data_IF_488011745193
#
_entry.id   IF_488011745193
#
_cell.length_a   1.000
_cell.length_b   1.000
_cell.length_c   1.000
_cell.angle_alpha   90.00
_cell.angle_beta   90.00
_cell.angle_gamma   90.00
#
_symmetry.space_group_name_H-M   'P 1'
#
loop_
_entity.id
_entity.type
_entity.pdbx_description
1 polymer ?
#
# COMPACT_ATOMS: atom_id res chain seq x y z
N UNK A 1 4.83 21.19 -8.13
CA UNK A 1 3.63 21.52 -7.35
C UNK A 1 3.54 22.33 -6.75
N UNK A 2 2.19 23.31 -7.18
CA UNK A 2 1.81 24.51 -6.47
C UNK A 2 1.75 24.87 -4.85
N UNK A 3 2.37 25.20 -4.14
CA UNK A 3 2.40 25.90 -2.32
C UNK A 3 1.28 25.60 -1.95
N UNK A 4 0.78 25.17 -0.88
CA UNK A 4 -0.50 24.92 -0.06
C UNK A 4 -0.94 26.37 0.04
N UNK A 5 -1.78 26.93 0.05
CA UNK A 5 -2.44 28.01 0.86
C UNK A 5 -2.70 27.57 2.45
N UNK A 6 -2.51 28.75 2.86
CA UNK A 6 -2.38 28.85 4.95
C UNK A 6 -4.32 27.85 5.10
N UNK A 7 -5.19 28.63 3.93
CA UNK A 7 -6.59 28.03 3.94
C UNK A 7 -6.58 26.90 3.92
N UNK A 8 -5.68 26.22 2.83
CA UNK A 8 -5.88 24.98 2.78
C UNK A 8 -5.24 23.84 3.71
N UNK A 9 -4.15 24.27 4.24
CA UNK A 9 -3.60 23.80 5.37
C UNK A 9 -5.03 23.85 6.94
N UNK A 10 -4.88 25.00 7.22
CA UNK A 10 -6.35 25.30 8.59
C UNK A 10 -7.54 24.39 8.20
N UNK A 11 -7.48 23.76 7.17
CA UNK A 11 -8.77 23.19 6.82
C UNK A 11 -8.83 21.43 6.94
N UNK A 12 -7.64 21.47 7.53
CA UNK A 12 -7.35 19.70 7.99
C UNK A 12 -7.63 19.32 9.08
N UNK A 13 -8.59 18.18 9.17
CA UNK A 13 -9.19 17.78 10.48
C UNK A 13 -8.07 17.07 10.98
N UNK A 14 -7.89 16.58 12.54
CA UNK A 14 -7.13 16.12 13.08
C UNK A 14 -7.68 15.45 14.26
N UNK A 15 -6.92 14.12 14.27
CA UNK A 15 -7.78 13.39 15.47
C UNK A 15 -6.19 13.17 16.11
N UNK A 16 -6.71 13.35 17.23
CA UNK A 16 -5.17 12.81 18.16
C UNK A 16 -4.95 11.60 18.90
N UNK A 17 -4.22 10.81 19.18
CA UNK A 17 -3.75 9.48 20.11
C UNK A 17 -4.96 8.56 19.40
N UNK A 18 -5.11 8.73 18.76
CA UNK A 18 -5.75 7.18 18.00
C UNK A 18 -5.29 5.54 18.07
N UNK A 19 -5.76 4.86 18.91
CA UNK A 19 -5.41 3.49 19.38
C UNK A 19 -5.48 2.93 18.24
N UNK A 20 -4.14 1.69 18.18
CA UNK A 20 -4.11 1.28 16.86
C UNK A 20 -4.02 -0.30 17.64
N UNK A 21 -3.50 -0.21 18.36
CA UNK A 21 -2.83 -1.64 19.36
C UNK A 21 -2.70 -1.65 20.79
N UNK A 22 -1.81 -2.34 21.44
CA UNK A 22 -0.89 -2.40 22.32
C UNK A 22 0.17 -3.05 22.43
N UNK A 23 1.52 -2.74 23.13
CA UNK A 23 2.77 -3.18 22.96
C UNK A 23 3.42 -3.25 24.32
N UNK A 24 3.88 -4.42 24.73
CA UNK A 24 4.59 -5.27 25.76
C UNK A 24 5.54 -4.21 25.81
N UNK A 25 5.97 -3.70 27.25
CA UNK A 25 7.12 -3.25 27.60
C UNK A 25 7.47 -3.46 28.41
N UNK A 26 8.97 -3.36 29.20
CA UNK A 26 9.84 -3.47 30.43
C UNK A 26 10.28 -5.07 30.58
N UNK A 27 10.41 -5.44 29.13
CA UNK A 27 10.30 -7.24 28.68
C UNK A 27 12.23 -6.94 29.80
N UNK A 28 11.88 -8.40 30.60
CA UNK A 28 13.22 -9.15 31.77
C UNK A 28 13.19 -7.83 31.90
N UNK A 29 12.78 -6.71 32.79
CA UNK A 29 12.45 -5.91 34.11
C UNK A 29 11.73 -6.18 35.24
N UNK A 30 11.71 -5.90 36.34
CA UNK A 30 10.49 -6.28 37.47
C UNK A 30 9.27 -5.58 37.18
N UNK A 31 9.05 -4.73 35.72
CA UNK A 31 7.81 -3.93 36.19
C UNK A 31 7.69 -4.44 34.39
N UNK A 32 7.12 -5.26 33.51
CA UNK A 32 6.64 -5.30 32.43
C UNK A 32 5.49 -4.96 32.52
N UNK A 33 4.84 -4.43 31.41
CA UNK A 33 3.50 -3.50 31.72
C UNK A 33 2.88 -3.65 29.36
N UNK A 34 1.86 -3.08 29.55
CA UNK A 34 0.83 -2.88 28.47
C UNK A 34 0.98 -1.49 28.10
N UNK A 35 1.65 -0.79 26.92
CA UNK A 35 1.47 0.60 26.62
C UNK A 35 0.28 0.70 24.89
N UNK A 36 -0.27 1.35 25.25
CA UNK A 36 -1.17 1.61 24.13
C UNK A 36 0.07 2.24 22.73
N UNK A 37 -0.55 1.71 21.84
CA UNK A 37 0.23 2.30 20.34
C UNK A 37 -0.60 2.97 19.66
N UNK A 38 -0.58 4.34 19.86
CA UNK A 38 -1.19 5.10 18.75
C UNK A 38 -0.85 6.02 17.76
N UNK A 39 -1.94 6.80 16.84
CA UNK A 39 -1.43 7.27 15.95
C UNK A 39 -2.03 8.71 16.03
N UNK A 40 -2.12 9.45 15.21
CA UNK A 40 -2.57 10.94 15.11
C UNK A 40 -3.09 10.83 13.54
N UNK A 41 -4.23 10.78 13.03
CA UNK A 41 -4.94 11.23 11.67
C UNK A 41 -5.19 12.54 11.78
N UNK A 42 -5.25 12.52 10.06
CA UNK A 42 -5.00 14.16 9.18
C UNK A 42 -6.13 14.08 7.94
N UNK A 43 -6.86 14.21 8.15
CA UNK A 43 -8.28 14.45 7.12
C UNK A 43 -8.09 15.41 6.26
N UNK A 44 -8.83 15.72 4.63
CA UNK A 44 -9.18 16.45 4.52
C UNK A 44 -10.35 17.24 4.65
N UNK A 45 -10.54 18.42 4.41
CA UNK A 45 -11.94 18.56 5.13
C UNK A 45 -12.94 18.39 3.85
N UNK A 46 -14.20 18.15 4.29
CA UNK A 46 -15.26 17.44 3.58
C UNK A 46 -15.63 16.27 3.65
N UNK A 47 -16.76 15.85 2.74
CA UNK A 47 -16.88 14.08 2.71
C UNK A 47 -15.98 13.14 2.13
N UNK A 48 -15.45 12.08 2.30
CA UNK A 48 -15.25 11.02 1.43
C UNK A 48 -15.67 10.99 -0.41
N UNK A 49 -14.52 11.05 -0.64
CA UNK A 49 -14.81 10.85 -2.50
C UNK A 49 -15.59 9.24 -2.68
N UNK A 50 -16.73 9.36 -3.14
CA UNK A 50 -16.86 7.86 -3.76
C UNK A 50 -15.94 6.94 -3.68
N UNK A 51 -15.10 6.91 -4.28
CA UNK A 51 -13.92 6.23 -4.47
C UNK A 51 -12.85 5.54 -2.95
N UNK A 52 -13.14 6.60 -2.17
CA UNK A 52 -12.40 6.45 -0.83
C UNK A 52 -11.46 7.35 -1.23
N UNK A 53 -10.34 7.78 -0.29
CA UNK A 53 -9.34 8.56 0.16
C UNK A 53 -7.80 7.78 -0.39
N UNK A 54 -6.97 8.37 -1.02
CA UNK A 54 -5.79 8.01 -0.83
C UNK A 54 -5.60 8.09 0.07
N UNK A 55 -4.24 7.06 0.66
CA UNK A 55 -3.43 7.04 2.04
C UNK A 55 -2.06 7.25 2.23
N UNK A 56 -1.24 7.85 2.73
CA UNK A 56 -0.08 8.08 3.52
C UNK A 56 -0.31 7.67 4.73
N UNK A 57 0.43 6.81 5.32
CA UNK A 57 0.94 6.06 6.12
C UNK A 57 2.45 6.32 6.65
N UNK A 58 2.98 7.28 7.56
CA UNK A 58 4.09 7.80 7.96
C UNK A 58 4.48 7.29 9.29
N UNK A 59 5.55 6.75 9.37
CA UNK A 59 6.49 6.53 10.50
C UNK A 59 7.95 7.33 11.12
N UNK A 60 7.67 8.05 12.08
CA UNK A 60 9.42 8.89 12.74
C UNK A 60 10.67 8.33 12.31
N UNK A 61 11.68 9.12 12.33
CA UNK A 61 12.89 8.73 12.54
C UNK A 61 13.10 8.98 14.22
N UNK A 62 14.80 8.79 14.39
CA UNK A 62 14.78 8.96 15.32
C UNK A 62 15.90 7.94 16.04
N UNK A 63 16.35 6.51 15.35
CA UNK A 63 17.75 5.76 15.28
C UNK A 63 16.71 4.98 16.36
N UNK A 64 15.69 4.58 16.29
CA UNK A 64 14.83 3.53 17.10
C UNK A 64 14.73 3.98 19.05
N UNK A 65 15.08 5.40 19.71
CA UNK A 65 15.46 5.60 20.52
C UNK A 65 15.19 6.78 20.86
N UNK A 66 14.16 7.92 19.78
CA UNK A 66 13.79 9.12 20.25
C UNK A 66 12.59 9.68 19.26
N UNK A 67 12.38 10.84 19.20
CA UNK A 67 10.76 10.88 18.52
C UNK A 67 9.75 10.12 18.94
N UNK A 68 8.41 11.45 18.30
CA UNK A 68 7.16 10.28 18.16
C UNK A 68 6.54 11.29 17.35
N UNK A 69 5.20 10.93 17.33
CA UNK A 69 4.19 10.95 16.09
C UNK A 69 3.91 12.30 15.28
N UNK A 70 4.07 12.85 16.24
CA UNK A 70 3.97 14.65 16.55
C UNK A 70 5.44 15.58 16.42
N UNK A 71 6.85 14.79 16.96
CA UNK A 71 8.04 15.43 17.44
C UNK A 71 9.03 14.65 16.97
N UNK A 72 9.11 14.90 15.75
CA UNK A 72 10.21 14.21 15.10
C UNK A 72 11.42 14.77 14.29
N UNK A 73 11.13 16.20 14.66
CA UNK A 73 12.35 17.20 14.12
C UNK A 73 13.73 17.06 14.86
N UNK A 74 14.80 16.62 13.81
CA UNK A 74 16.08 16.93 14.19
C UNK A 74 16.84 17.48 13.39
N UNK A 75 18.05 17.77 14.03
CA UNK A 75 18.92 19.13 13.50
C UNK A 75 20.60 18.27 13.36
N UNK A 76 21.02 18.28 12.43
CA UNK A 76 22.59 17.87 12.80
C UNK A 76 22.92 18.97 10.93
N UNK A 77 24.36 19.76 11.59
CA UNK A 77 25.35 20.26 10.54
C UNK A 77 24.35 21.90 10.10
N UNK A 78 23.17 22.30 10.91
CA UNK A 78 22.86 23.59 10.16
C UNK A 78 21.45 22.74 9.03
N UNK A 79 21.72 21.99 9.03
CA UNK A 79 20.18 20.64 8.54
C UNK A 79 19.45 20.18 9.01
N UNK A 80 18.07 20.21 9.27
CA UNK A 80 16.71 19.80 9.75
C UNK A 80 15.87 18.47 8.43
N UNK A 81 15.10 17.55 9.38
CA UNK A 81 14.30 17.08 8.55
C UNK A 81 12.99 17.81 8.64
N UNK A 82 12.31 17.72 7.26
CA UNK A 82 10.72 17.68 8.01
C UNK A 82 9.81 16.99 8.78
N UNK A 83 9.26 17.03 9.99
CA UNK A 83 8.65 16.25 10.35
C UNK A 83 7.50 15.41 9.70
N UNK A 84 7.63 14.03 10.23
CA UNK A 84 6.49 13.26 9.38
C UNK A 84 5.34 13.48 9.73
N UNK A 85 4.84 14.34 10.76
CA UNK A 85 3.58 15.22 11.29
C UNK A 85 3.14 16.14 9.86
N UNK A 86 4.14 16.91 9.57
CA UNK A 86 4.09 17.81 8.69
C UNK A 86 3.94 17.59 7.15
N UNK A 87 4.32 16.54 6.50
CA UNK A 87 4.13 15.55 5.92
C UNK A 87 2.43 14.94 5.73
N UNK A 88 2.25 14.60 6.92
CA UNK A 88 0.75 14.36 7.01
C UNK A 88 -0.36 15.43 6.47
N UNK A 89 0.10 16.77 7.20
CA UNK A 89 -0.65 18.20 7.38
C UNK A 89 -1.21 18.37 5.80
N UNK A 90 0.21 18.39 5.21
CA UNK A 90 0.72 19.36 3.64
C UNK A 90 -0.29 17.45 2.67
N UNK A 91 0.19 16.42 2.74
CA UNK A 91 -0.64 15.60 1.90
C UNK A 91 -2.14 15.65 2.32
N UNK A 92 -2.72 15.67 3.69
CA UNK A 92 -4.32 15.94 3.98
C UNK A 92 -4.77 16.86 2.90
N UNK A 93 -4.01 18.31 2.88
CA UNK A 93 -4.82 19.26 2.13
C UNK A 93 -4.51 19.57 0.78
N UNK A 94 -3.99 18.50 0.19
CA UNK A 94 -3.92 18.14 -0.91
C UNK A 94 -5.06 16.50 -1.39
N UNK A 95 -5.75 16.10 -0.50
CA UNK A 95 -6.89 14.91 -0.56
C UNK A 95 -6.68 14.07 0.05
N UNK A 96 -5.33 13.44 0.89
CA UNK A 96 -4.96 12.21 0.83
C UNK A 96 -5.87 11.96 2.32
N UNK A 97 -5.94 10.73 2.84
CA UNK A 97 -6.42 10.42 4.56
C UNK A 97 -4.43 10.15 5.23
N UNK A 98 -4.27 10.96 5.92
CA UNK A 98 -2.65 11.02 6.23
C UNK A 98 -2.63 10.46 7.56
N UNK A 99 -1.44 9.39 8.35
CA UNK A 99 -1.31 9.25 9.63
C UNK A 99 -0.22 8.99 9.66
N UNK A 100 0.11 9.76 11.01
CA UNK A 100 1.39 10.03 11.67
C UNK A 100 1.59 8.73 13.08
N UNK A 101 2.24 8.15 12.95
CA UNK A 101 2.61 6.67 13.96
C UNK A 101 3.53 6.76 14.84
N UNK A 102 3.28 6.61 16.22
CA UNK A 102 4.18 6.43 17.59
C UNK A 102 4.42 4.50 17.48
N UNK A 103 5.42 4.33 18.11
CA UNK A 103 6.37 3.02 18.27
C UNK A 103 6.78 2.62 19.15
N UNK A 104 7.10 1.80 19.57
CA UNK A 104 8.24 1.19 20.93
C UNK A 104 9.03 1.80 20.45
N UNK A 105 9.76 2.73 21.55
CA UNK A 105 11.19 3.07 21.40
C UNK A 105 11.65 1.38 22.60
N UNK A 106 13.26 1.90 21.81
CA UNK A 106 14.14 0.68 22.19
C UNK A 106 14.26 0.67 23.78
N UNK A 107 14.73 1.70 24.26
CA UNK A 107 15.29 1.58 25.93
C UNK A 107 13.14 1.57 26.70
N UNK A 108 12.16 1.45 26.18
CA UNK A 108 11.07 0.70 26.59
C UNK A 108 11.04 -0.81 26.76
N UNK A 109 12.06 -1.45 26.58
CA UNK A 109 12.42 -2.69 26.68
C UNK A 109 10.87 -3.72 25.72
N UNK A 110 10.06 -3.20 24.73
CA UNK A 110 9.78 -4.04 24.12
C UNK A 110 9.79 -5.67 24.19
N UNK A 111 8.84 -6.55 24.59
CA UNK A 111 9.23 -8.29 24.08
C UNK A 111 9.68 -8.44 22.67
N UNK A 112 10.17 -9.65 22.87
CA UNK A 112 10.44 -10.47 21.37
C UNK A 112 9.33 -10.24 20.51
N UNK A 113 9.92 -9.86 19.43
CA UNK A 113 8.26 -9.94 18.35
C UNK A 113 9.39 -11.26 17.53
N UNK A 114 7.87 -11.66 16.27
CA UNK A 114 8.60 -12.20 14.84
C UNK A 114 10.11 -11.48 14.25
N UNK A 115 11.10 -12.43 14.23
CA UNK A 115 12.47 -11.59 13.56
C UNK A 115 12.50 -12.08 12.23
N UNK A 116 12.18 -10.98 11.37
CA UNK A 116 12.44 -10.15 10.15
C UNK A 116 13.62 -10.37 9.68
N UNK A 117 15.15 -9.90 10.53
CA UNK A 117 16.13 -9.54 10.11
C UNK A 117 16.75 -10.80 10.24
N UNK A 118 17.87 -11.13 9.09
CA UNK A 118 18.03 -12.14 9.05
C UNK A 118 19.92 -11.96 8.28
N UNK A 119 20.15 -10.94 8.62
CA UNK A 119 21.98 -9.97 8.85
C UNK A 119 22.56 -10.61 9.97
N UNK A 120 23.39 -10.98 10.26
CA UNK A 120 23.91 -11.89 11.36
C UNK A 120 24.09 -10.72 12.11
N UNK A 121 23.00 -11.45 13.83
CA UNK A 121 22.80 -10.33 14.83
C UNK A 121 24.12 -9.87 15.89
N UNK A 122 25.46 -10.62 15.26
CA UNK A 122 26.75 -10.03 15.98
C UNK A 122 27.16 -8.62 14.97
N UNK A 123 27.25 -8.52 13.79
CA UNK A 123 27.14 -7.97 12.53
C UNK A 123 26.45 -6.47 12.94
N UNK A 124 25.66 -6.13 14.04
CA UNK A 124 24.35 -4.30 13.44
C UNK A 124 25.20 -3.17 13.59
N UNK A 125 24.70 -2.84 12.65
CA UNK A 125 25.58 -1.04 12.68
C UNK A 125 24.89 -0.47 13.51
N UNK A 126 25.70 -0.32 14.59
CA UNK A 126 25.13 0.40 15.88
C UNK A 126 26.20 1.89 16.02
N UNK A 127 27.09 2.37 15.32
CA UNK A 127 27.45 3.43 15.72
C UNK A 127 26.80 4.84 15.59
N UNK A 128 25.38 4.89 14.33
CA UNK A 128 24.78 6.07 15.00
C UNK A 128 23.87 5.73 16.22
N UNK A 129 23.07 4.19 16.35
CA UNK A 129 22.59 4.15 17.94
C UNK A 129 23.11 4.49 18.95
N UNK A 130 24.34 3.93 18.86
CA UNK A 130 25.51 4.18 20.33
C UNK A 130 25.75 5.79 20.68
N UNK A 131 25.85 6.56 19.24
CA UNK A 131 25.78 7.83 19.52
C UNK A 131 24.44 8.70 20.24
N UNK A 132 23.61 8.21 19.33
CA UNK A 132 22.18 8.47 20.16
C UNK A 132 22.14 8.06 21.38
N UNK A 133 22.03 7.10 21.86
CA UNK A 133 21.78 6.57 23.22
C UNK A 133 23.00 7.03 23.93
N UNK A 134 24.12 7.50 24.09
CA UNK A 134 25.33 8.36 25.19
C UNK A 134 24.35 10.19 25.14
N UNK A 135 24.20 10.44 24.19
CA UNK A 135 23.62 11.63 23.84
C UNK A 135 22.35 11.79 25.14
N UNK A 136 21.75 10.84 24.72
CA UNK A 136 19.96 10.43 25.60
C UNK A 136 20.31 10.32 27.33
N UNK A 137 21.63 9.96 27.48
CA UNK A 137 22.15 9.43 28.86
C UNK A 137 22.15 7.90 29.18
N UNK A 138 21.74 7.26 28.02
CA UNK A 138 21.32 5.79 28.54
C UNK A 138 22.79 4.85 28.01
N UNK A 139 22.30 3.61 28.79
CA UNK A 139 23.62 3.00 29.20
C UNK A 139 23.94 2.22 28.21
N UNK A 140 24.54 1.76 27.67
CA UNK A 140 25.10 0.96 26.60
C UNK A 140 24.02 -0.36 26.60
N UNK A 141 23.60 -0.65 25.67
CA UNK A 141 22.85 -1.65 25.01
C UNK A 141 23.34 -3.09 24.58
N UNK A 142 23.08 -4.07 24.59
CA UNK A 142 23.51 -5.73 23.57
C UNK A 142 22.87 -5.63 22.06
N UNK A 143 23.54 -5.80 21.47
CA UNK A 143 22.77 -6.28 20.26
C UNK A 143 21.51 -6.92 20.23
N UNK A 144 21.11 -7.78 20.89
CA UNK A 144 20.21 -8.24 21.38
C UNK A 144 18.93 -7.58 21.36
N UNK A 145 19.25 -6.46 22.26
CA UNK A 145 17.97 -5.53 23.08
C UNK A 145 18.40 -4.40 21.71
N UNK A 146 19.11 -4.01 21.46
CA UNK A 146 19.07 -3.22 19.55
C UNK A 146 18.12 -3.98 18.96
N UNK A 147 18.99 -5.02 18.47
CA UNK A 147 17.60 -5.80 17.47
C UNK A 147 15.86 -5.99 17.64
N UNK A 148 16.01 -6.37 19.22
CA UNK A 148 14.33 -6.59 19.42
C UNK A 148 13.98 -5.28 19.55
N UNK A 149 14.29 -4.34 19.69
CA UNK A 149 14.01 -2.57 19.89
C UNK A 149 13.12 -2.61 18.26
N UNK A 150 14.10 -2.77 17.24
CA UNK A 150 14.29 -2.80 15.76
C UNK A 150 13.21 -3.76 15.41
N UNK A 151 12.96 -4.84 15.78
CA UNK A 151 11.98 -5.76 15.10
C UNK A 151 10.46 -5.34 16.43
N UNK A 152 11.07 -4.27 17.10
CA UNK A 152 9.26 -4.57 17.64
C UNK A 152 8.89 -2.99 17.04
N UNK A 153 9.75 -2.24 16.25
CA UNK A 153 9.25 -1.19 15.60
C UNK A 153 8.66 -1.64 14.54
N UNK A 154 9.24 -2.77 13.70
CA UNK A 154 8.99 -3.13 12.19
C UNK A 154 7.40 -3.50 12.43
N UNK A 155 7.08 -4.38 14.03
CA UNK A 155 5.83 -4.90 14.42
C UNK A 155 5.06 -3.98 14.35
N UNK A 156 4.94 -2.75 15.30
CA UNK A 156 4.40 -1.47 15.47
C UNK A 156 3.65 -1.29 13.92
N UNK A 157 4.80 -0.65 13.68
CA UNK A 157 4.54 0.08 12.05
C UNK A 157 3.39 -1.02 11.09
N UNK A 158 3.87 -1.82 10.93
CA UNK A 158 2.84 -3.44 10.19
C UNK A 158 1.52 -3.46 11.12
N UNK A 159 1.21 -3.51 12.22
CA UNK A 159 0.13 -3.43 12.95
C UNK A 159 -0.71 -2.29 12.76
N UNK A 160 -0.09 -1.13 13.14
CA UNK A 160 -0.65 -0.20 12.45
C UNK A 160 -1.26 -0.09 11.02
N UNK A 161 -0.50 0.01 9.98
CA UNK A 161 -0.93 -0.01 8.72
C UNK A 161 -2.18 -1.12 8.71
N UNK A 162 -2.17 -2.38 9.07
CA UNK A 162 -3.05 -3.34 9.18
C UNK A 162 -4.07 -2.97 9.74
N UNK A 163 -4.46 -2.19 10.85
CA UNK A 163 -5.46 -1.66 11.86
C UNK A 163 -5.57 -0.44 11.26
N UNK A 164 -5.41 0.16 10.66
CA UNK A 164 -5.53 1.38 9.18
C UNK A 164 -6.64 0.88 8.21
N UNK A 165 -6.22 -0.53 7.51
CA UNK A 165 -6.83 -1.00 6.38
C UNK A 165 -7.80 -1.48 6.64
N UNK A 166 -7.88 -2.38 7.96
CA UNK A 166 -9.08 -3.20 8.32
C UNK A 166 -10.20 -2.22 8.90
N UNK A 167 -10.22 -0.88 9.14
CA UNK A 167 -10.75 0.26 9.81
C UNK A 167 -11.06 1.58 8.70
N UNK A 168 -10.45 0.79 7.22
CA UNK A 168 -10.41 1.70 6.55
C UNK A 168 -11.76 3.11 6.02
N UNK A 169 -12.98 2.21 6.05
CA UNK A 169 -14.54 2.95 6.44
C UNK A 169 -14.46 3.84 7.67
N UNK A 170 -13.62 3.91 8.38
CA UNK A 170 -14.01 5.13 9.06
C UNK A 170 -13.61 6.54 9.22
N UNK A 171 -12.62 6.11 8.07
CA UNK A 171 -11.75 7.59 7.81
C UNK A 171 -11.91 7.92 6.34
N UNK A 172 -12.88 6.99 5.53
CA UNK A 172 -13.57 7.16 4.34
C UNK A 172 -12.00 7.10 3.48
N UNK A 173 -11.03 5.90 3.81
CA UNK A 173 -9.83 5.30 2.96
C UNK A 173 -10.45 4.27 2.08
N UNK A 174 -9.78 4.54 1.02
CA UNK A 174 -9.75 3.25 -0.15
C UNK A 174 -8.51 2.27 0.35
N UNK A 175 -8.98 1.19 0.22
CA UNK A 175 -7.89 -0.20 1.54
C UNK A 175 -6.61 -0.18 0.25
N UNK A 176 -7.13 -0.30 -0.87
CA UNK A 176 -5.86 -0.68 -2.13
C UNK A 176 -5.35 0.66 -2.37
N UNK A 177 -5.66 1.66 -2.24
CA UNK A 177 -4.71 2.92 -2.39
C UNK A 177 -4.16 3.41 -1.10
N UNK A 178 -3.09 2.48 -0.42
CA UNK A 178 -2.87 3.49 0.80
C UNK A 178 -0.81 3.07 0.73
N UNK A 179 -0.41 4.10 0.94
CA UNK A 179 1.44 4.16 1.23
C UNK A 179 1.61 4.13 2.22
N UNK A 180 2.98 3.48 2.59
CA UNK A 180 3.34 3.46 3.98
C UNK A 180 4.66 4.16 3.49
N UNK A 181 5.72 5.01 4.61
CA UNK A 181 6.33 5.38 5.12
C UNK A 181 7.28 5.94 5.60
N UNK A 182 8.34 6.57 5.79
CA UNK A 182 8.56 7.12 6.98
C UNK A 182 10.57 7.73 6.68
N UNK A 183 11.26 8.13 7.56
CA UNK A 183 12.32 8.83 8.03
C UNK A 183 13.34 8.10 8.40
N UNK A 184 14.48 7.75 8.34
CA UNK A 184 15.71 7.09 8.69
C UNK A 184 14.63 5.64 9.33
N UNK A 185 14.94 5.50 11.23
CA UNK A 185 14.22 4.22 11.22
C UNK A 185 13.26 4.36 10.99
N UNK A 186 12.08 5.17 10.86
CA UNK A 186 10.95 4.75 10.02
C UNK A 186 10.69 4.41 8.90
N UNK A 187 11.31 4.90 7.91
CA UNK A 187 11.52 4.56 6.36
C UNK A 187 12.26 3.08 6.18
N UNK A 188 13.34 2.90 7.47
CA UNK A 188 13.93 1.30 7.44
C UNK A 188 11.94 0.42 7.87
N UNK A 189 11.34 0.60 9.04
CA UNK A 189 10.35 -0.09 9.28
C UNK A 189 9.61 -0.03 8.57
N UNK A 190 9.50 0.70 7.41
CA UNK A 190 8.24 0.91 6.18
C UNK A 190 8.51 -0.01 5.23
N UNK A 191 9.99 -0.53 4.93
CA UNK A 191 10.49 -1.23 4.49
C UNK A 191 10.40 -2.60 4.83
N UNK A 192 10.61 -2.90 6.38
CA UNK A 192 10.81 -4.35 6.58
C UNK A 192 8.98 -4.74 7.13
N UNK A 193 8.30 -3.28 7.10
CA UNK A 193 6.95 -4.14 7.00
C UNK A 193 6.22 -4.28 5.98
N UNK A 194 6.44 -4.01 4.43
CA UNK A 194 6.18 -4.72 3.54
C UNK A 194 7.08 -5.69 3.03
N UNK A 195 8.16 -5.50 2.44
CA UNK A 195 8.70 -6.59 2.19
C UNK A 195 9.21 -7.66 2.69
N UNK A 196 9.27 -7.57 4.04
CA UNK A 196 9.88 -9.07 5.17
C UNK A 196 8.15 -8.97 5.73
N UNK A 197 7.08 -8.38 6.40
CA UNK A 197 5.97 -8.38 7.08
C UNK A 197 5.30 -8.68 6.14
N UNK A 198 4.60 -8.46 5.21
CA UNK A 198 4.10 -8.68 4.10
C UNK A 198 2.49 -7.94 4.18
N UNK A 199 3.08 -6.30 4.79
CA UNK A 199 1.85 -5.73 4.82
C UNK A 199 1.16 -5.30 2.90
N UNK A 200 -0.08 -4.96 2.97
CA UNK A 200 -0.47 -4.80 1.52
C UNK A 200 -0.37 -3.63 1.23
N UNK A 201 0.55 -2.40 1.33
CA UNK A 201 0.78 -1.48 0.61
C UNK A 201 0.56 -1.02 -0.77
N UNK A 202 0.40 -0.25 -1.36
CA UNK A 202 0.01 0.03 -2.66
C UNK A 202 1.33 0.58 -3.17
N UNK A 203 2.31 1.20 -2.23
CA UNK A 203 3.58 1.76 -2.50
C UNK A 203 4.57 2.22 -1.18
N UNK A 204 5.57 2.32 -1.05
CA UNK A 204 6.85 2.70 -0.12
C UNK A 204 6.96 3.92 -0.69
N UNK A 205 7.47 4.95 0.64
CA UNK A 205 7.81 5.81 0.50
C UNK A 205 8.96 5.82 1.79
N UNK A 206 10.83 5.65 1.08
CA UNK A 206 11.45 5.64 2.35
C UNK A 206 12.57 6.81 2.51
N UNK A 207 12.96 7.68 2.97
CA UNK A 207 13.43 8.91 3.36
C UNK A 207 14.35 8.66 3.88
N UNK A 208 16.17 8.55 3.41
CA UNK A 208 17.36 8.00 4.31
C UNK A 208 17.22 6.62 5.47
N UNK A 209 16.12 5.76 4.56
CA UNK A 209 15.69 4.33 5.44
C UNK A 209 16.00 3.07 4.52
N UNK A 210 15.85 2.03 4.44
CA UNK A 210 15.96 0.63 3.17
C UNK A 210 16.18 -0.13 4.32
N UNK A 211 16.79 -0.78 3.97
CA UNK A 211 16.92 -2.72 4.22
C UNK A 211 18.40 -2.54 4.29
N UNK A 212 19.15 -3.36 5.39
CA UNK A 212 20.23 -4.41 4.94
C UNK A 212 20.17 -5.07 3.52
N UNK A 213 21.36 -4.98 3.77
CA UNK A 213 22.03 -5.69 2.00
C UNK A 213 21.34 -7.16 2.00
N UNK A 214 21.62 -7.85 2.91
CA UNK A 214 21.26 -9.53 2.73
C UNK A 214 19.71 -9.70 2.89
N UNK A 215 19.31 -8.84 3.90
CA UNK A 215 17.67 -8.93 3.79
C UNK A 215 17.08 -8.36 2.91
N UNK A 216 17.06 -7.45 2.06
CA UNK A 216 17.03 -6.45 0.96
C UNK A 216 17.31 -8.17 0.03
N UNK A 217 17.90 -8.66 -0.16
CA UNK A 217 18.49 -9.95 -1.31
C UNK A 217 17.13 -10.73 -1.23
N UNK A 218 17.15 -11.18 0.17
CA UNK A 218 16.02 -12.08 0.85
C UNK A 218 14.81 -12.40 0.74
N UNK A 219 14.44 -10.90 0.66
CA UNK A 219 12.88 -10.12 0.66
C UNK A 219 12.42 -10.05 -0.54
N UNK A 220 12.94 -8.55 -1.58
CA UNK A 220 12.94 -8.42 -2.59
C UNK A 220 13.00 -9.23 -3.76
N UNK A 221 12.71 -10.03 -4.38
CA UNK A 221 12.69 -10.86 -5.59
C UNK A 221 11.35 -11.37 -6.13
N UNK A 222 11.44 -10.88 -7.61
CA UNK A 222 10.27 -11.66 -8.67
C UNK A 222 9.55 -12.44 -8.02
N UNK A 223 8.37 -12.11 -8.66
CA UNK A 223 6.94 -13.44 -8.69
C UNK A 223 6.20 -12.80 -7.25
N UNK A 224 6.79 -11.98 -6.69
CA UNK A 224 5.89 -11.43 -5.20
C UNK A 224 5.12 -10.67 -5.57
N UNK A 225 4.82 -9.78 -6.70
CA UNK A 225 3.96 -8.25 -7.21
C UNK A 225 4.21 -7.41 -6.08
N UNK A 226 5.70 -7.58 -5.63
CA UNK A 226 6.11 -6.51 -4.55
C UNK A 226 5.37 -4.84 -5.12
N UNK A 227 5.07 -3.50 -4.17
CA UNK A 227 4.67 -2.45 -4.82
C UNK A 227 6.15 -1.56 -4.95
N UNK A 228 5.79 -0.58 -5.90
CA UNK A 228 7.06 0.00 -6.38
C UNK A 228 7.26 0.91 -5.26
N UNK A 229 8.48 1.33 -5.45
CA UNK A 229 9.69 2.07 -4.08
C UNK A 229 10.00 3.36 -4.15
N UNK A 230 9.74 4.05 -3.72
CA UNK A 230 10.46 5.56 -3.42
C UNK A 230 11.21 5.52 -2.54
N UNK A 231 13.10 6.20 -2.98
CA UNK A 231 13.76 6.06 -2.60
C UNK A 231 14.61 7.58 -2.30
N UNK A 232 15.06 7.83 -1.26
CA UNK A 232 15.75 8.92 -0.95
C UNK A 232 17.06 9.14 -0.57
N UNK A 233 18.28 9.74 -0.83
CA UNK A 233 19.67 9.34 -0.53
C UNK A 233 20.31 10.54 -0.12
N UNK A 234 20.86 11.09 1.36
CA UNK A 234 21.47 12.35 1.21
C UNK A 234 22.62 12.10 0.61
N UNK A 235 23.57 13.49 0.13
CA UNK A 235 25.00 13.59 -0.53
C UNK A 235 25.89 12.92 0.64
N UNK A 236 26.01 13.39 2.15
CA UNK A 236 26.73 13.00 2.68
C UNK A 236 25.66 12.36 4.17
N UNK A 237 24.81 11.53 3.58
CA UNK A 237 23.83 10.86 4.79
C UNK A 237 24.97 9.88 5.80
N UNK A 238 24.29 9.44 6.44
CA UNK A 238 25.03 8.60 7.75
C UNK A 238 25.83 6.92 7.16
N UNK A 239 27.07 6.94 6.85
CA UNK A 239 28.10 6.06 6.22
C UNK A 239 27.37 4.74 5.76
N UNK A 240 26.45 4.00 6.27
CA UNK A 240 26.39 3.19 6.17
C UNK A 240 24.75 2.66 5.41
N UNK A 241 24.17 4.36 4.98
CA UNK A 241 23.11 4.56 4.28
C UNK A 241 23.16 4.10 3.31
N UNK A 242 24.66 4.84 2.18
CA UNK A 242 23.97 4.90 1.28
C UNK A 242 24.27 3.78 -0.02
N UNK A 243 25.58 3.02 0.80
CA UNK A 243 25.65 1.09 0.22
C UNK A 243 24.31 0.26 0.14
N UNK A 244 23.65 0.26 1.71
CA UNK A 244 22.08 -0.06 1.85
C UNK A 244 21.29 0.52 0.41
N UNK A 245 20.81 1.45 0.18
CA UNK A 245 20.41 1.97 -0.67
C UNK A 245 21.19 1.60 -2.13
N UNK A 246 21.74 1.55 -2.28
CA UNK A 246 22.71 0.88 -3.67
C UNK A 246 22.24 -0.30 -4.40
N UNK A 247 22.49 -1.47 -2.76
CA UNK A 247 22.36 -2.67 -2.70
C UNK A 247 20.65 -2.75 -2.69
N UNK A 248 19.80 -1.89 -2.17
CA UNK A 248 18.44 -2.24 -2.09
C UNK A 248 17.81 -1.38 -3.49
N UNK A 249 18.33 -0.91 -4.01
CA UNK A 249 17.90 -0.29 -5.37
C UNK A 249 18.02 -1.24 -6.52
N UNK A 250 19.41 -2.25 -6.52
CA UNK A 250 19.71 -3.22 -7.47
C UNK A 250 19.18 -3.88 -7.62
N UNK A 251 18.73 -4.61 -6.38
CA UNK A 251 17.79 -5.45 -5.96
C UNK A 251 16.44 -5.41 -6.45
N UNK A 252 15.60 -4.31 -6.32
CA UNK A 252 14.65 -3.98 -6.72
C UNK A 252 14.40 -3.83 -8.26
N UNK A 253 15.46 -3.13 -8.70
CA UNK A 253 15.12 -3.60 -10.28
C UNK A 253 15.69 -4.94 -11.04
N UNK A 254 16.06 -5.79 -10.44
CA UNK A 254 16.68 -7.48 -10.96
C UNK A 254 15.35 -7.59 -10.63
N UNK A 255 14.90 -7.60 -9.39
CA UNK A 255 13.09 -8.01 -9.02
C UNK A 255 12.18 -7.58 -10.06
N UNK A 256 12.25 -6.84 -10.70
CA UNK A 256 11.34 -6.08 -11.59
C UNK A 256 10.20 -5.11 -11.19
N UNK A 257 11.05 -4.41 -9.71
CA UNK A 257 10.33 -3.24 -9.04
C UNK A 257 10.10 -1.84 -10.16
N UNK A 258 9.05 -1.64 -9.56
CA UNK A 258 9.36 -0.18 -9.89
C UNK A 258 9.98 1.22 -8.84
N UNK A 259 10.67 1.21 -9.49
CA UNK A 259 11.71 2.13 -8.79
C UNK A 259 12.03 3.57 -9.35
N UNK A 260 12.04 4.65 -8.13
CA UNK A 260 12.46 6.16 -8.21
C UNK A 260 13.52 6.01 -7.06
N UNK A 261 14.90 6.00 -7.39
CA UNK A 261 15.98 6.74 -6.25
C UNK A 261 16.36 7.88 -6.78
N UNK A 262 16.25 8.78 -5.82
CA UNK A 262 16.80 9.87 -6.17
C UNK A 262 17.79 10.38 -4.90
N UNK A 263 19.03 11.43 -5.51
CA UNK A 263 19.71 11.77 -4.20
C UNK A 263 19.74 13.25 -3.67
N UNK A 264 19.50 13.30 -2.75
CA UNK A 264 19.42 15.12 -2.15
C UNK A 264 20.88 15.10 -1.89
N UNK A 265 21.37 15.77 -3.06
CA UNK A 265 22.88 16.51 -2.98
C UNK A 265 23.35 17.21 -2.22
N UNK A 266 24.44 17.52 -1.51
CA UNK A 266 24.74 18.68 -0.46
C UNK A 266 24.23 18.26 0.95
N UNK A 267 23.46 17.63 1.32
CA UNK A 267 22.63 17.66 2.55
C UNK A 267 23.47 16.35 3.17
N UNK A 268 23.69 16.41 4.54
CA UNK A 268 23.35 15.61 5.45
C UNK A 268 22.39 14.37 5.88
N UNK A 269 22.32 13.48 6.96
CA UNK A 269 21.30 12.56 7.00
C UNK A 269 19.63 13.27 6.96
N UNK A 270 19.82 14.13 7.93
CA UNK A 270 18.64 15.70 8.07
C UNK A 270 18.45 16.48 6.62
N UNK A 271 17.17 16.45 6.03
CA UNK A 271 16.88 17.51 4.65
C UNK A 271 15.61 17.82 4.98
N UNK A 272 15.35 18.57 4.43
CA UNK A 272 13.80 19.15 4.33
C UNK A 272 12.66 18.63 3.16
N UNK A 273 11.93 18.99 2.95
CA UNK A 273 10.80 18.48 1.94
C UNK A 273 11.41 19.48 0.69
N UNK A 274 12.01 20.60 1.32
CA UNK A 274 12.14 21.53 0.05
C UNK A 274 13.49 21.46 -0.74
N UNK A 275 13.94 20.59 -0.16
CA UNK A 275 15.94 20.00 -0.49
C UNK A 275 15.51 19.29 -2.09
N UNK A 276 16.77 20.27 -2.57
CA UNK A 276 16.76 19.90 -4.28
C UNK A 276 17.09 18.19 -4.51
N UNK A 277 16.84 17.67 -5.18
CA UNK A 277 17.06 15.97 -5.84
C UNK A 277 17.43 15.80 -6.95
N UNK A 278 18.31 15.16 -7.17
CA UNK A 278 18.62 14.09 -8.86
C UNK A 278 18.78 12.83 -8.77
N UNK A 279 17.83 12.34 -9.81
CA UNK A 279 17.65 11.35 -10.25
C UNK A 279 18.86 10.29 -10.19
N UNK A 280 18.97 9.16 -9.65
CA UNK A 280 20.12 8.50 -9.52
C UNK A 280 19.72 7.08 -10.26
N UNK A 281 18.43 6.35 -9.48
CA UNK A 281 18.34 5.27 -10.58
C UNK A 281 16.57 5.32 -10.69
N UNK A 282 15.69 5.10 -12.14
CA UNK A 282 14.95 5.01 -12.23
C UNK A 282 14.27 4.10 -13.02
N UNK A 283 13.57 3.06 -12.72
CA UNK A 283 12.54 2.40 -13.56
C UNK A 283 11.17 2.71 -13.99
N UNK A 284 10.11 3.91 -13.46
CA UNK A 284 9.59 4.08 -13.45
C UNK A 284 10.01 5.69 -14.64
N UNK A 285 8.75 6.10 -15.63
CA UNK A 285 8.89 7.07 -16.13
C UNK A 285 8.87 8.43 -15.60
N UNK A 286 9.81 9.72 -15.85
CA UNK A 286 9.24 11.18 -15.76
C UNK A 286 9.56 10.90 -13.95
N UNK A 287 11.15 10.69 -13.40
CA UNK A 287 11.72 10.80 -12.70
C UNK A 287 12.18 12.41 -12.27
N UNK A 288 13.07 12.60 -13.90
CA UNK A 288 13.92 13.81 -13.90
C UNK A 288 12.47 15.35 -13.89
N UNK A 289 11.19 14.95 -13.67
CA UNK A 289 10.43 16.33 -13.75
C UNK A 289 10.31 16.88 -12.32
N UNK A 290 10.77 16.12 -11.00
CA UNK A 290 10.49 16.55 -9.58
C UNK A 290 11.68 17.46 -9.27
N UNK A 291 11.78 18.20 -8.79
CA UNK A 291 12.45 19.97 -8.25
C UNK A 291 12.99 19.41 -6.88
N UNK A 292 11.77 19.17 -5.98
CA UNK A 292 12.63 18.56 -4.86
C UNK A 292 11.40 17.18 -4.02
N UNK A 293 12.08 17.45 -3.05
CA UNK A 293 12.21 16.14 -1.65
C UNK A 293 10.16 15.42 -2.08
N UNK A 294 9.42 16.64 -1.95
CA UNK A 294 8.21 16.95 -1.46
C UNK A 294 7.26 16.70 -3.18
N UNK A 295 7.89 17.54 -4.39
CA UNK A 295 7.48 17.04 -5.49
C UNK A 295 7.68 15.53 -6.04
N UNK A 296 8.60 14.82 -5.82
CA UNK A 296 8.96 13.34 -5.88
C UNK A 296 7.77 12.54 -5.41
N UNK A 297 7.32 12.69 -3.53
CA UNK A 297 6.85 12.21 -2.77
C UNK A 297 5.45 12.31 -3.98
N UNK A 298 5.01 13.56 -3.85
CA UNK A 298 3.23 14.36 -4.16
C UNK A 298 3.48 13.28 -5.63
N UNK A 299 4.17 13.18 -6.93
CA UNK A 299 4.50 12.81 -7.85
C UNK A 299 3.66 11.35 -7.81
N UNK A 300 4.82 10.73 -7.23
CA UNK A 300 4.76 9.12 -6.97
C UNK A 300 3.38 8.87 -6.29
N UNK A 301 2.90 9.41 -5.36
CA UNK A 301 2.09 8.68 -4.98
C UNK A 301 0.96 9.51 -5.26
N UNK A 302 0.34 10.02 -6.51
CA UNK A 302 -0.50 10.74 -7.71
C UNK A 302 -0.41 9.53 -8.85
N UNK A 303 0.34 8.89 -9.19
CA UNK A 303 0.78 7.77 -10.07
C UNK A 303 0.20 6.42 -9.92
N UNK A 304 0.96 6.41 -8.22
CA UNK A 304 0.73 4.91 -8.01
C UNK A 304 -0.45 4.51 -7.09
N UNK A 305 -0.69 5.81 -6.74
CA UNK A 305 -2.28 5.40 -5.91
C UNK A 305 -3.10 6.36 -6.16
N UNK A 306 -3.53 6.23 -8.11
CA UNK A 306 -4.45 6.31 -8.88
C UNK A 306 -5.67 5.54 -8.57
N UNK A 307 -6.81 6.03 -8.66
CA UNK A 307 -7.94 5.37 -8.65
C UNK A 307 -8.54 3.98 -9.94
N UNK A 308 -8.22 2.98 -10.09
CA UNK A 308 -8.22 1.80 -10.79
C UNK A 308 -8.90 2.93 -12.02
N UNK A 309 -8.82 3.27 -13.54
CA UNK A 309 -9.40 3.40 -14.68
C UNK A 309 -10.01 2.65 -15.38
N UNK A 310 -11.07 1.98 -14.73
CA UNK A 310 -12.24 1.17 -14.52
C UNK A 310 -13.45 2.21 -15.28
N UNK A 311 -13.43 2.17 -17.15
CA UNK A 311 -14.47 3.02 -17.35
C UNK A 311 -15.87 2.23 -17.34
N UNK A 312 -17.14 2.71 -18.15
CA UNK A 312 -17.81 2.22 -18.95
C UNK A 312 -18.04 2.03 -20.29
N UNK A 313 -16.77 2.08 -20.79
CA UNK A 313 -16.55 1.19 -22.03
C UNK A 313 -15.63 0.26 -21.49
N UNK A 314 -14.90 0.21 -20.88
CA UNK A 314 -14.55 -1.33 -20.62
C UNK A 314 -15.19 -2.37 -20.16
N UNK A 315 -16.38 -2.16 -19.42
CA UNK A 315 -17.51 -3.10 -19.18
C UNK A 315 -18.02 -2.90 -20.47
N UNK A 316 -18.40 -2.22 -21.65
CA UNK A 316 -19.06 -2.31 -22.79
C UNK A 316 -18.06 -3.52 -23.66
N UNK A 317 -16.98 -3.04 -23.43
CA UNK A 317 -15.76 -4.12 -24.24
C UNK A 317 -15.88 -4.85 -23.91
N UNK A 318 -15.75 -5.81 -22.94
CA UNK A 318 -16.22 -7.02 -21.75
C UNK A 318 -17.51 -7.75 -22.23
N UNK A 319 -18.77 -6.65 -22.33
CA UNK A 319 -20.17 -7.16 -22.68
C UNK A 319 -19.77 -7.52 -24.14
N UNK A 320 -19.70 -6.77 -24.87
CA UNK A 320 -19.32 -6.93 -26.25
C UNK A 320 -18.68 -8.56 -26.55
N UNK A 321 -17.56 -9.07 -26.17
CA UNK A 321 -16.31 -9.97 -26.03
C UNK A 321 -17.27 -11.46 -25.63
N UNK A 322 -17.94 -11.11 -24.78
CA UNK A 322 -18.99 -12.05 -24.07
C UNK A 322 -20.34 -12.63 -25.51
N UNK A 323 -20.48 -11.69 -26.02
CA UNK A 323 -21.55 -11.21 -27.37
C UNK A 323 -20.61 -12.10 -28.52
N UNK A 324 -19.95 -11.75 -28.75
CA UNK A 324 -19.02 -12.68 -30.05
C UNK A 324 -18.07 -13.61 -29.24
N UNK A 325 -18.46 -14.49 -28.25
CA UNK A 325 -17.96 -15.76 -27.78
C UNK A 325 -16.21 -15.87 -28.33
N UNK A 326 -15.65 -14.46 -27.38
CA UNK A 326 -14.32 -14.21 -27.41
C UNK A 326 -13.45 -14.11 -26.39
N UNK A 327 -13.19 -15.70 -26.02
CA UNK A 327 -12.57 -16.48 -24.27
C UNK A 327 -11.40 -15.32 -24.10
N UNK A 328 -10.52 -15.60 -25.01
CA UNK A 328 -9.29 -15.03 -24.98
C UNK A 328 -9.38 -13.09 -24.54
N UNK A 329 -10.07 -12.35 -25.46
CA UNK A 329 -10.41 -11.24 -25.18
C UNK A 329 -11.25 -11.03 -23.69
N UNK A 330 -12.13 -11.92 -23.12
CA UNK A 330 -12.66 -12.26 -21.81
C UNK A 330 -11.35 -11.77 -20.64
N UNK A 331 -10.59 -12.67 -21.03
CA UNK A 331 -9.37 -13.13 -19.90
C UNK A 331 -8.42 -12.03 -19.96
N UNK A 332 -8.52 -11.33 -20.78
CA UNK A 332 -7.37 -9.87 -21.03
C UNK A 332 -8.30 -8.67 -20.09
N UNK A 333 -9.65 -9.06 -19.35
CA UNK A 333 -9.80 -7.95 -19.12
C UNK A 333 -9.45 -8.69 -17.37
N UNK A 334 -9.24 -9.72 -16.93
CA UNK A 334 -9.55 -10.50 -15.58
C UNK A 334 -8.63 -10.17 -15.33
N UNK A 335 -7.98 -9.89 -13.73
CA UNK A 335 -7.20 -10.16 -13.02
C UNK A 335 -6.66 -11.48 -12.83
N UNK A 336 -5.05 -11.73 -12.12
CA UNK A 336 -4.93 -12.94 -12.48
C UNK A 336 -5.19 -13.77 -10.85
N UNK A 337 -5.63 -13.09 -10.05
CA UNK A 337 -6.59 -14.03 -8.55
C UNK A 337 -7.92 -13.76 -8.94
N UNK A 338 -8.59 -13.63 -10.05
CA UNK A 338 -9.74 -13.21 -10.33
C UNK A 338 -10.73 -14.37 -9.92
N UNK A 339 -11.65 -14.31 -9.49
CA UNK A 339 -13.29 -14.75 -9.44
C UNK A 339 -14.27 -14.74 -9.94
N UNK A 340 -14.89 -16.03 -10.18
CA UNK A 340 -16.25 -15.80 -10.91
C UNK A 340 -17.27 -17.08 -10.15
N UNK A 341 -18.49 -15.84 -9.61
CA UNK A 341 -19.69 -16.58 -8.73
C UNK A 341 -20.56 -16.69 -10.48
N UNK A 342 -21.29 -17.99 -10.45
CA UNK A 342 -22.57 -18.13 -11.36
C UNK A 342 -23.52 -17.66 -10.66
N UNK A 343 -24.62 -17.17 -11.44
CA UNK A 343 -25.90 -17.06 -10.96
C UNK A 343 -26.93 -18.30 -10.30
N UNK A 344 -26.19 -19.67 -10.33
CA UNK A 344 -26.55 -20.94 -9.74
C UNK A 344 -25.31 -21.46 -9.12
N UNK A 345 -25.74 -22.35 -8.43
CA UNK A 345 -25.03 -23.09 -7.66
C UNK A 345 -25.82 -24.16 -6.27
N UNK A 346 -24.67 -24.84 -6.01
CA UNK A 346 -24.82 -25.71 -4.36
C UNK A 346 -25.01 -24.74 -3.37
N UNK A 347 -24.37 -23.25 -3.63
CA UNK A 347 -23.97 -22.46 -2.09
C UNK A 347 -25.04 -21.30 -2.67
N UNK A 348 -25.06 -20.57 -2.00
CA UNK A 348 -26.01 -19.44 -1.61
C UNK A 348 -25.43 -18.32 -2.58
N UNK A 349 -24.32 -18.24 -2.72
CA UNK A 349 -23.23 -17.41 -3.85
C UNK A 349 -22.87 -18.00 -5.05
N UNK A 350 -23.96 -19.22 -5.52
CA UNK A 350 -23.80 -19.74 -6.84
C UNK A 350 -22.17 -20.71 -6.60
N UNK A 351 -22.05 -21.13 -7.87
CA UNK A 351 -20.60 -22.14 -7.94
C UNK A 351 -19.76 -21.05 -8.22
N UNK A 352 -18.39 -21.09 -6.92
CA UNK A 352 -17.41 -20.07 -7.10
C UNK A 352 -16.16 -20.98 -7.56
N UNK A 353 -15.89 -20.17 -8.77
CA UNK A 353 -14.72 -20.63 -9.78
C UNK A 353 -13.43 -19.50 -9.07
N UNK A 354 -12.22 -19.93 -9.23
CA UNK A 354 -10.76 -19.14 -8.36
C UNK A 354 -9.41 -19.54 -9.50
N UNK A 355 -9.41 -18.29 -9.93
CA UNK A 355 -8.48 -18.52 -10.70
C UNK A 355 -8.48 -17.99 -11.90
N UNK A 356 -7.54 -17.66 -12.90
CA UNK A 356 -7.62 -18.07 -14.43
C UNK A 356 -8.42 -19.07 -14.85
N UNK A 357 -7.55 -19.93 -14.59
CA UNK A 357 -7.86 -20.81 -15.54
C UNK A 357 -9.51 -21.84 -15.41
N UNK A 358 -10.01 -21.73 -13.91
CA UNK A 358 -11.35 -22.19 -13.54
C UNK A 358 -12.30 -21.07 -13.96
N UNK A 359 -11.83 -19.81 -14.09
CA UNK A 359 -13.06 -18.82 -15.00
C UNK A 359 -12.82 -19.26 -16.05
N UNK A 360 -11.56 -19.14 -16.91
CA UNK A 360 -12.10 -19.65 -17.97
C UNK A 360 -12.37 -20.83 -18.62
N UNK A 361 -12.39 -21.72 -18.32
CA UNK A 361 -13.10 -22.58 -18.10
C UNK A 361 -14.46 -22.65 -17.91
N UNK A 362 -14.95 -21.82 -17.06
CA UNK A 362 -16.63 -21.59 -16.67
C UNK A 362 -16.75 -21.05 -17.65
N UNK A 363 -16.18 -19.85 -18.38
CA UNK A 363 -16.58 -19.06 -19.54
C UNK A 363 -17.04 -19.71 -20.80
N UNK A 364 -16.29 -20.37 -21.10
CA UNK A 364 -16.02 -21.53 -22.35
C UNK A 364 -17.58 -22.54 -22.12
N UNK A 365 -17.94 -23.09 -20.71
CA UNK A 365 -18.84 -23.75 -20.69
C UNK A 365 -20.03 -23.25 -20.68
N UNK A 366 -20.27 -21.84 -20.80
CA UNK A 366 -21.51 -21.10 -20.78
C UNK A 366 -22.09 -21.39 -22.00
N UNK A 367 -20.63 -21.35 -23.20
CA UNK A 367 -21.08 -21.35 -24.62
C UNK A 367 -21.48 -22.18 -25.36
N UNK A 368 -21.02 -23.27 -24.09
CA UNK A 368 -20.82 -24.98 -24.63
C UNK A 368 -22.46 -25.31 -24.21
N UNK A 369 -23.17 -24.47 -23.08
CA UNK A 369 -24.40 -25.08 -22.89
C UNK A 369 -25.51 -23.93 -23.28
N UNK A 370 -25.16 -23.27 -24.33
CA UNK A 370 -25.66 -22.01 -25.03
C UNK A 370 -25.11 -21.71 -26.22
N UNK A 371 -24.73 -22.62 -27.43
CA UNK A 371 -24.04 -21.91 -28.57
C UNK A 371 -24.51 -20.88 -29.34
N UNK A 372 -25.19 -20.11 -29.32
CA UNK A 372 -26.61 -19.14 -29.93
C UNK A 372 -26.21 -17.94 -28.64
N UNK A 373 -25.60 -17.90 -27.49
CA UNK A 373 -26.06 -16.96 -26.37
C UNK A 373 -25.34 -15.47 -26.70
N UNK A 374 -26.20 -14.70 -26.47
CA UNK A 374 -26.20 -13.28 -26.78
C UNK A 374 -26.16 -12.59 -25.27
N UNK A 375 -25.71 -11.53 -24.78
CA UNK A 375 -26.20 -10.20 -23.81
C UNK A 375 -26.59 -9.32 -24.74
N UNK A 376 -28.05 -8.87 -24.38
CA UNK A 376 -28.34 -7.81 -24.85
C UNK A 376 -28.90 -6.79 -23.92
N UNK A 377 -28.91 -5.61 -24.44
CA UNK A 377 -29.89 -4.37 -23.55
C UNK A 377 -28.69 -3.98 -22.31
N UNK A 378 -27.65 -4.01 -22.71
CA UNK A 378 -26.77 -4.29 -21.98
C UNK A 378 -26.63 -2.48 -21.28
N UNK A 379 -26.62 -2.28 -19.69
CA UNK A 379 -26.30 -0.56 -19.76
C UNK A 379 -25.21 -1.28 -18.38
N UNK A 380 -24.64 0.22 -18.03
CA UNK A 380 -23.06 -0.49 -17.59
C UNK A 380 -22.89 0.70 -16.54
N UNK A 381 -22.45 0.53 -15.08
CA UNK A 381 -22.55 1.54 -13.73
C UNK A 381 -21.27 1.19 -13.68
N UNK A 382 -20.26 2.56 -13.45
CA UNK A 382 -18.56 2.20 -12.60
C UNK A 382 -18.74 3.09 -11.46
N UNK A 383 -18.22 2.74 -9.89
CA UNK A 383 -18.25 3.60 -9.22
C UNK A 383 -16.84 3.27 -8.56
N UNK A 384 -15.58 3.75 -8.41
CA UNK A 384 -14.04 3.29 -7.51
C UNK A 384 -14.23 2.32 -8.24
N UNK A 385 -14.16 1.00 -7.28
CA UNK A 385 -13.57 -0.18 -7.18
C UNK A 385 -14.63 -1.01 -7.71
N UNK A 386 -16.27 -0.66 -7.90
CA UNK A 386 -17.28 -1.57 -8.23
C UNK A 386 -17.61 -1.54 -9.30
N UNK A 387 -19.04 -2.11 -10.32
CA UNK A 387 -19.78 -1.62 -11.03
C UNK A 387 -20.65 -2.70 -11.45
N UNK A 388 -21.43 -2.79 -12.02
CA UNK A 388 -22.63 -3.57 -12.21
C UNK A 388 -23.03 -3.12 -13.79
N UNK A 389 -23.21 -4.40 -14.44
CA UNK A 389 -23.75 -4.26 -15.88
C UNK A 389 -25.30 -5.33 -16.06
N UNK A 390 -26.20 -4.38 -16.31
CA UNK A 390 -27.43 -4.66 -16.72
C UNK A 390 -27.48 -5.39 -17.90
N UNK A 391 -28.13 -6.60 -17.74
CA UNK A 391 -28.22 -7.16 -18.94
C UNK A 391 -29.77 -8.53 -19.66
N UNK A 392 -30.18 -8.33 -20.44
CA UNK A 392 -30.79 -9.43 -20.80
C UNK A 392 -30.06 -10.78 -21.63
N UNK A 393 -30.33 -11.90 -21.13
CA UNK A 393 -29.47 -12.94 -21.65
C UNK A 393 -30.55 -13.57 -22.77
N UNK A 394 -29.88 -13.98 -23.73
CA UNK A 394 -30.85 -14.90 -24.57
C UNK A 394 -30.04 -15.79 -25.54
N UNK A 395 -30.89 -17.62 -25.42
CA UNK A 395 -30.09 -18.21 -25.77
C UNK A 395 -30.66 -19.41 -26.00
N UNK A 396 -30.20 -20.57 -26.62
CA UNK A 396 -31.19 -22.05 -26.44
C UNK A 396 -29.92 -23.00 -25.97
N UNK A 397 -30.70 -23.62 -25.19
CA UNK A 397 -30.04 -24.66 -24.50
C UNK A 397 -29.65 -25.61 -25.01
N UNK A 398 -28.38 -26.05 -25.13
CA UNK A 398 -28.04 -27.48 -25.89
C UNK A 398 -28.52 -28.85 -25.60
N UNK A 399 -28.81 -28.77 -24.24
CA UNK A 399 -29.18 -30.02 -24.02
C UNK A 399 -30.74 -30.61 -24.34
N UNK A 400 -31.73 -29.26 -24.40
CA UNK A 400 -32.98 -29.70 -24.41
C UNK A 400 -33.51 -29.02 -26.12
N UNK A 401 -32.95 -27.58 -26.14
CA UNK A 401 -33.26 -26.78 -27.53
C UNK A 401 -34.46 -25.55 -26.83
N UNK A 402 -34.26 -25.74 -25.40
CA UNK A 402 -34.89 -24.84 -24.40
C UNK A 402 -34.85 -23.44 -25.19
N UNK A 403 -35.23 -22.57 -25.72
CA UNK A 403 -35.06 -21.17 -25.79
C UNK A 403 -34.83 -20.36 -24.06
N UNK A 404 -34.49 -19.49 -24.17
CA UNK A 404 -34.12 -18.94 -22.48
C UNK A 404 -34.10 -17.54 -22.79
N UNK A 405 -34.95 -16.47 -22.23
CA UNK A 405 -34.87 -15.46 -22.77
C UNK A 405 -34.97 -14.69 -20.63
N UNK A 406 -33.89 -14.19 -20.46
CA UNK A 406 -33.58 -13.33 -18.83
C UNK A 406 -33.62 -12.49 -18.74
N UNK A 407 -33.79 -11.43 -17.56
CA UNK A 407 -32.81 -10.17 -17.47
C UNK A 407 -32.38 -10.96 -16.17
N UNK A 408 -30.71 -10.34 -16.24
CA UNK A 408 -30.22 -10.21 -14.93
C UNK A 408 -28.87 -9.21 -14.81
N UNK A 409 -27.73 -9.39 -13.92
CA UNK A 409 -27.02 -8.13 -13.75
C UNK A 409 -25.44 -8.71 -13.81
N UNK A 410 -24.33 -8.45 -13.61
CA UNK A 410 -23.00 -8.70 -12.82
C UNK A 410 -22.94 -7.93 -12.28
N UNK A 411 -22.16 -8.18 -10.85
CA UNK A 411 -21.53 -7.00 -9.92
C UNK A 411 -20.15 -7.57 -9.84
N UNK A 412 -19.48 -6.44 -9.96
CA UNK A 412 -18.06 -6.57 -10.12
C UNK A 412 -17.42 -5.49 -9.28
N UNK A 413 -16.23 -6.64 -8.73
CA UNK A 413 -14.77 -5.88 -7.88
C UNK A 413 -13.80 -5.52 -9.02
N UNK A 414 -13.31 -4.74 -9.10
CA UNK A 414 -11.82 -4.40 -9.87
C UNK A 414 -10.66 -4.34 -8.63
N UNK A 415 -9.63 -4.36 -9.44
CA UNK A 415 -8.20 -4.58 -9.00
C UNK A 415 -7.28 -4.00 -9.96
N UNK A 416 -6.92 -2.52 -9.77
CA UNK A 416 -6.52 -1.77 -11.20
C UNK A 416 -7.41 -1.38 -11.73
N UNK A 417 -6.75 -1.73 -13.09
CA UNK A 417 -7.25 -1.83 -14.07
C UNK A 417 -8.10 -3.33 -14.98
N UNK A 418 -8.15 -3.81 -14.31
CA UNK A 418 -8.45 -5.52 -14.19
C UNK A 418 -10.06 -5.92 -13.19
N UNK A 419 -10.65 -6.95 -14.14
CA UNK A 419 -11.79 -7.23 -13.07
C UNK A 419 -11.46 -8.25 -12.22
N UNK A 420 -11.47 -8.04 -11.17
CA UNK A 420 -11.22 -9.32 -9.90
C UNK A 420 -12.33 -10.21 -9.18
N UNK A 421 -13.53 -9.47 -9.55
CA UNK A 421 -14.48 -10.54 -9.09
C UNK A 421 -15.78 -10.10 -10.13
N UNK A 422 -16.17 -10.97 -10.30
CA UNK A 422 -17.19 -11.34 -11.52
C UNK A 422 -18.57 -11.96 -10.23
N UNK A 423 -19.75 -11.30 -9.85
CA UNK A 423 -20.83 -12.35 -9.59
C UNK A 423 -21.85 -12.00 -10.35
N UNK A 424 -22.68 -13.16 -10.80
CA UNK A 424 -23.46 -12.82 -11.81
C UNK A 424 -25.30 -13.21 -11.25
N UNK A 425 -26.05 -12.71 -11.41
CA UNK A 425 -27.56 -12.57 -11.20
C UNK A 425 -28.32 -13.02 -12.22
N UNK A 426 -29.35 -13.41 -11.49
CA UNK A 426 -30.69 -13.20 -13.04
C UNK A 426 -31.59 -14.06 -12.49
N UNK A 427 -32.70 -13.03 -12.81
CA UNK A 427 -34.23 -14.03 -13.05
C UNK A 427 -34.58 -15.24 -13.14
N UNK A 428 -35.42 -16.00 -12.28
CA UNK A 428 -35.93 -16.98 -12.41
C UNK A 428 -36.94 -16.78 -13.28
N UNK A 429 -37.12 -17.33 -14.61
CA UNK A 429 -38.40 -17.66 -15.10
C UNK A 429 -39.61 -18.80 -14.66
N UNK A 430 -40.64 -18.90 -13.76
CA UNK A 430 -41.11 -19.98 -13.97
C UNK A 430 -42.31 -19.69 -15.41
N UNK A 431 -42.36 -20.96 -16.12
CA UNK A 431 -43.21 -21.26 -16.95
C UNK A 431 -44.27 -21.30 -16.82
N UNK A 432 -45.66 -21.05 -16.57
CA UNK A 432 -46.52 -21.43 -16.44
C UNK A 432 -46.88 -22.56 -17.67
N UNK A 433 -47.06 -23.83 -16.79
CA UNK A 433 -47.61 -25.11 -17.35
C UNK A 433 -48.56 -24.81 -18.43
#
# INVERSE_FOLDING_TARGET
>A
MTDLSPAALAAVRVERDIPYGEGTIGHGTDRPGLRPLVMDVYLPAGDAPPAGRPTLVLSHGGAYHRGAKDRDEFEQDGSHNTPVHEYCERFAARGYACFSIGYRLTQEQPAPQPHPIKVDRQTVGRARIDWVRERLGLPPATNEELLRGMEAVYADVAAAFRHIHANAPRWGVDPERMAIGGFSAGGVASCYAVFALGVPAAAVVSLSGGMDAEDAEHYVHGGRGLPPLLLFTAGHDLPGVPPRHETLAATAIRAGLGLRHYLVPDRPHFYDRESPIVTRHSTLPGAEACATVEDAIGRFLHETLRPPAVTVDMLEAFAQAWTRHDLDALMGFMADDCVFHTWSGPDAGGTRHIGRDAVRAAYAKAWADFPDARWTRARHFVQGRRGVSEWTFVGTRASDGVRVEVDGCDLFTFSGDRIRVKDSWRKLRTTSG
#
